data_IF_402891043704
#
_entry.id   IF_402891043704
#
_cell.length_a   1.000
_cell.length_b   1.000
_cell.length_c   1.000
_cell.angle_alpha   90.00
_cell.angle_beta   90.00
_cell.angle_gamma   90.00
#
_symmetry.space_group_name_H-M   'P 1'
#
loop_
_entity.id
_entity.type
_entity.pdbx_description
1 polymer ?
#
# COMPACT_ATOMS: atom_id res chain seq x y z
N UNK A 1 24.85 -5.94 -18.88
CA UNK A 1 24.26 -6.87 -17.66
C UNK A 1 22.76 -6.95 -17.91
N UNK A 2 21.91 -7.94 -18.14
CA UNK A 2 20.98 -8.78 -18.63
C UNK A 2 19.95 -8.25 -17.55
N UNK A 3 18.32 -8.20 -18.07
CA UNK A 3 17.39 -7.92 -17.56
C UNK A 3 17.15 -9.76 -16.63
N UNK A 4 16.70 -9.53 -15.34
CA UNK A 4 16.67 -10.63 -14.92
C UNK A 4 15.13 -11.81 -15.37
N UNK A 5 13.99 -10.38 -15.95
CA UNK A 5 12.65 -10.86 -16.35
C UNK A 5 12.83 -11.00 -17.76
N UNK A 6 13.59 -10.39 -18.55
CA UNK A 6 13.41 -10.47 -20.30
C UNK A 6 14.71 -11.68 -20.60
N UNK A 7 15.71 -11.10 -20.04
CA UNK A 7 17.06 -11.67 -20.42
C UNK A 7 17.40 -10.72 -21.48
N UNK A 8 16.99 -9.24 -21.82
CA UNK A 8 17.35 -8.49 -22.61
C UNK A 8 18.37 -7.91 -21.97
N UNK A 9 19.10 -6.94 -22.76
CA UNK A 9 20.82 -6.30 -22.30
C UNK A 9 19.97 -4.88 -21.79
N UNK A 10 20.65 -4.21 -20.77
CA UNK A 10 20.10 -3.44 -19.69
C UNK A 10 21.55 -2.37 -20.43
N UNK A 11 20.77 -0.92 -21.00
CA UNK A 11 21.45 -0.41 -21.16
C UNK A 11 21.34 0.94 -20.77
N UNK A 12 21.83 2.47 -20.42
CA UNK A 12 21.64 3.51 -20.63
C UNK A 12 20.14 3.91 -20.50
N UNK A 13 19.40 3.71 -22.01
CA UNK A 13 17.60 4.19 -22.09
C UNK A 13 17.01 3.02 -21.98
N UNK A 14 17.11 2.26 -21.27
CA UNK A 14 16.31 0.86 -20.53
C UNK A 14 16.82 0.83 -19.05
N UNK A 15 17.59 1.52 -18.58
CA UNK A 15 18.39 1.09 -16.97
C UNK A 15 16.57 1.56 -16.34
N UNK A 16 17.20 1.03 -14.83
CA UNK A 16 15.71 0.94 -14.17
C UNK A 16 16.53 0.65 -12.32
N UNK A 17 16.02 1.13 -11.56
CA UNK A 17 16.18 0.79 -10.25
C UNK A 17 14.94 0.21 -9.72
N UNK A 18 14.84 -1.14 -9.04
CA UNK A 18 13.62 -1.94 -8.47
C UNK A 18 13.69 -1.99 -7.19
N UNK A 19 13.03 -2.24 -6.20
CA UNK A 19 13.45 -2.62 -5.08
C UNK A 19 12.60 -3.86 -4.87
N UNK A 20 13.37 -4.79 -4.04
CA UNK A 20 12.96 -6.27 -3.79
C UNK A 20 11.78 -6.45 -3.12
N UNK A 21 11.32 -5.73 -2.02
CA UNK A 21 10.39 -5.45 -1.20
C UNK A 21 9.44 -3.68 -2.12
N UNK A 22 8.64 -3.84 -2.40
CA UNK A 22 7.71 -2.56 -2.94
C UNK A 22 8.09 -1.30 -2.65
N UNK A 23 9.06 -0.14 -2.94
CA UNK A 23 8.91 1.17 -2.35
C UNK A 23 7.52 1.20 -1.21
N UNK A 24 6.31 0.90 -2.12
CA UNK A 24 5.48 1.51 -1.75
C UNK A 24 4.73 0.67 -0.45
N UNK A 25 5.33 -0.47 0.33
CA UNK A 25 5.32 -1.43 1.31
C UNK A 25 6.60 -1.18 2.77
N UNK A 26 7.45 0.07 1.81
CA UNK A 26 8.48 0.41 2.88
C UNK A 26 9.64 0.07 2.53
N UNK A 27 9.54 -0.82 1.41
CA UNK A 27 11.19 -1.60 1.33
C UNK A 27 12.12 -0.74 0.78
N UNK A 28 13.62 -0.45 0.84
CA UNK A 28 14.31 0.14 0.69
C UNK A 28 15.87 -0.66 0.16
N UNK A 29 15.89 -2.05 -0.45
CA UNK A 29 16.93 -2.17 -0.68
C UNK A 29 16.40 -2.52 -2.31
N UNK A 30 17.33 -1.80 -3.39
CA UNK A 30 17.65 -1.73 -4.62
C UNK A 30 18.62 -2.72 -5.48
N UNK A 31 17.71 -3.10 -6.67
CA UNK A 31 18.73 -3.69 -7.67
C UNK A 31 18.61 -2.73 -9.16
N UNK A 32 19.54 -3.25 -9.65
CA UNK A 32 20.01 -2.92 -11.14
C UNK A 32 19.74 -3.20 -12.12
N UNK A 33 19.26 -5.06 -12.09
CA UNK A 33 19.31 -5.84 -13.16
C UNK A 33 17.77 -5.95 -13.66
N UNK A 34 17.07 -5.12 -13.30
CA UNK A 34 15.54 -4.75 -14.20
C UNK A 34 15.62 -3.73 -15.24
N UNK A 35 15.17 -4.21 -16.39
CA UNK A 35 15.05 -3.11 -17.38
C UNK A 35 13.77 -2.47 -17.07
N UNK A 36 13.44 -1.26 -17.64
CA UNK A 36 12.46 -0.12 -17.23
C UNK A 36 11.27 -0.93 -17.84
N UNK A 37 10.74 -1.43 -19.22
CA UNK A 37 9.46 -1.86 -19.30
C UNK A 37 9.28 -3.37 -18.24
N UNK A 38 9.95 -4.36 -17.63
CA UNK A 38 9.75 -5.40 -16.75
C UNK A 38 9.09 -4.73 -15.27
N UNK A 39 10.13 -3.65 -15.22
CA UNK A 39 9.57 -2.87 -14.23
C UNK A 39 8.47 -2.55 -13.85
N UNK A 40 8.61 -1.39 -14.82
CA UNK A 40 6.70 -0.95 -15.57
C UNK A 40 5.58 -1.43 -15.43
N UNK A 41 5.92 -3.36 -16.29
CA UNK A 41 4.71 -3.92 -16.12
C UNK A 41 4.78 -4.66 -14.87
N UNK A 42 5.00 -4.79 -13.95
CA UNK A 42 5.01 -6.07 -12.91
C UNK A 42 4.22 -4.07 -12.14
N UNK A 43 4.73 -3.51 -11.95
CA UNK A 43 4.53 -2.15 -10.99
C UNK A 43 3.19 -1.98 -11.60
N UNK A 44 2.22 -2.00 -12.77
CA UNK A 44 0.97 -1.65 -13.74
C UNK A 44 0.29 -2.39 -13.09
N UNK A 45 0.37 -3.97 -12.96
CA UNK A 45 -0.20 -5.00 -12.71
C UNK A 45 -0.23 -5.01 -11.33
N UNK A 46 0.27 -6.09 -10.48
CA UNK A 46 -0.30 -6.58 -8.65
C UNK A 46 0.38 -5.70 -7.84
N UNK A 47 1.59 -4.67 -8.14
CA UNK A 47 1.85 -3.17 -7.03
C UNK A 47 0.69 -2.79 -7.03
N UNK A 48 0.03 -1.92 -8.35
CA UNK A 48 -0.60 -0.87 -8.49
C UNK A 48 -2.29 -1.56 -7.75
N UNK A 49 -2.91 -2.76 -7.57
CA UNK A 49 -3.60 -3.59 -7.12
C UNK A 49 -2.94 -3.65 -5.08
N UNK A 50 -1.88 -4.00 -5.03
CA UNK A 50 -1.70 -4.24 -3.30
C UNK A 50 -1.90 -2.84 -3.25
N UNK A 51 -1.46 -2.23 -3.50
CA UNK A 51 -1.37 -0.56 -3.14
C UNK A 51 -2.85 -0.01 -2.86
N UNK A 52 -4.44 -0.77 -3.27
CA UNK A 52 -5.76 -0.31 -3.25
C UNK A 52 -6.00 -1.16 -2.75
N UNK A 53 -5.10 -2.45 -1.99
CA UNK A 53 -5.70 -3.50 -1.02
C UNK A 53 -6.06 -2.52 0.46
N UNK A 54 -7.11 -3.12 0.75
CA UNK A 54 -8.06 -2.46 2.15
C UNK A 54 -6.98 -2.53 3.40
N UNK A 55 -6.90 -3.83 3.76
CA UNK A 55 -5.89 -4.45 4.17
C UNK A 55 -4.78 -3.78 4.49
N UNK A 56 -4.31 -3.90 3.16
CA UNK A 56 -2.53 -3.40 3.15
C UNK A 56 -2.51 -1.98 3.65
N UNK A 57 -3.88 -1.24 2.83
CA UNK A 57 -4.11 0.27 3.01
C UNK A 57 -3.95 0.62 4.82
N UNK A 58 -5.12 -0.37 5.71
CA UNK A 58 -4.68 -0.05 7.36
C UNK A 58 -3.24 -0.51 7.55
N UNK A 59 -2.78 -1.46 7.39
CA UNK A 59 -1.15 -1.76 7.97
C UNK A 59 -0.25 -0.82 7.14
N UNK A 60 -0.14 -0.02 6.02
CA UNK A 60 0.48 1.05 5.24
C UNK A 60 0.05 2.19 6.34
N UNK A 61 -1.18 2.61 6.68
CA UNK A 61 -1.45 3.47 7.49
C UNK A 61 -1.12 3.45 9.15
N UNK A 62 -1.20 2.37 9.78
CA UNK A 62 -0.73 2.14 10.71
C UNK A 62 0.65 2.17 10.75
N UNK A 63 1.51 1.62 10.44
CA UNK A 63 3.11 2.07 10.22
C UNK A 63 3.39 3.57 9.62
N UNK A 64 2.85 4.33 9.24
CA UNK A 64 3.22 5.60 8.88
C UNK A 64 4.15 5.36 7.60
N UNK A 65 3.60 4.72 6.56
CA UNK A 65 4.33 4.60 5.48
C UNK A 65 3.85 5.53 4.41
N UNK A 66 4.48 6.53 3.74
CA UNK A 66 4.34 6.95 2.40
C UNK A 66 4.48 6.73 1.45
N UNK A 67 3.34 7.28 0.26
CA UNK A 67 3.58 6.94 -0.99
C UNK A 67 4.54 7.72 -1.83
N UNK A 68 4.70 7.68 -3.23
CA UNK A 68 5.82 8.17 -3.98
C UNK A 68 5.63 9.62 -4.25
N UNK A 69 4.56 10.02 -4.34
CA UNK A 69 3.66 11.81 -3.66
C UNK A 69 4.37 12.23 -2.26
N UNK A 70 5.27 11.33 -1.48
CA UNK A 70 5.84 11.87 0.02
C UNK A 70 4.49 12.00 0.98
N UNK A 71 3.30 11.87 0.39
CA UNK A 71 2.03 11.36 1.56
C UNK A 71 1.56 9.89 2.49
N UNK A 72 0.85 10.45 3.58
CA UNK A 72 0.74 8.90 4.54
C UNK A 72 -0.46 8.40 3.39
N UNK A 73 -0.19 7.32 3.27
CA UNK A 73 -1.21 6.08 3.07
C UNK A 73 -2.05 6.33 3.78
N UNK A 74 -3.41 6.67 3.64
CA UNK A 74 -4.82 6.47 4.19
C UNK A 74 -5.75 5.01 3.38
N UNK A 75 -6.58 4.63 4.83
CA UNK A 75 -7.40 3.07 4.28
C UNK A 75 -8.62 3.86 2.89
N UNK A 76 -8.42 3.01 1.94
CA UNK A 76 -9.50 3.19 1.18
C UNK A 76 -10.67 2.45 1.28
N UNK A 77 -11.78 2.73 2.74
CA UNK A 77 -12.48 2.30 2.91
C UNK A 77 -13.32 3.53 3.58
N UNK A 78 -14.40 3.20 3.58
CA UNK A 78 -15.82 4.36 4.27
C UNK A 78 -16.08 4.01 5.25
N UNK A 79 -15.63 4.64 6.51
CA UNK A 79 -15.91 3.91 7.79
C UNK A 79 -17.55 3.73 8.48
N UNK A 80 -18.38 4.36 7.76
CA UNK A 80 -19.78 4.43 8.00
C UNK A 80 -20.45 3.70 7.06
N UNK A 81 -19.78 3.32 5.73
CA UNK A 81 -20.62 2.52 4.68
C UNK A 81 -21.65 3.60 3.87
N UNK A 82 -21.60 5.33 4.65
CA UNK A 82 -21.83 6.35 3.58
C UNK A 82 -21.22 6.69 2.79
N UNK A 83 -21.18 7.67 1.85
CA UNK A 83 -20.76 7.73 0.83
C UNK A 83 -19.93 9.10 1.09
N UNK A 84 -20.44 9.70 2.44
CA UNK A 84 -19.38 11.12 2.57
C UNK A 84 -18.16 10.74 3.61
N UNK A 85 -18.09 10.15 4.62
CA UNK A 85 -17.00 10.28 5.47
C UNK A 85 -15.94 9.03 4.87
N UNK A 86 -14.88 10.02 5.18
CA UNK A 86 -13.41 9.47 4.67
C UNK A 86 -12.48 9.33 5.68
N UNK A 87 -11.59 8.59 5.97
CA UNK A 87 -10.03 8.58 6.53
C UNK A 87 -9.20 9.56 5.80
N UNK A 88 -8.74 10.81 6.75
CA UNK A 88 -7.62 11.63 6.63
C UNK A 88 -6.42 11.62 7.20
N UNK A 89 -5.23 11.16 6.69
CA UNK A 89 -4.23 11.58 7.53
C UNK A 89 -3.64 13.12 7.17
N UNK A 90 -2.90 13.67 8.14
CA UNK A 90 -2.33 15.08 8.56
C UNK A 90 -0.67 14.69 7.89
N UNK A 91 0.04 16.14 7.35
CA UNK A 91 1.53 15.97 6.56
C UNK A 91 2.39 15.13 8.13
N UNK A 92 2.13 14.99 8.98
CA UNK A 92 2.60 15.06 10.53
C UNK A 92 2.39 13.52 10.60
N UNK A 93 1.48 12.72 10.05
CA UNK A 93 0.98 11.07 10.21
C UNK A 93 -0.21 10.88 11.40
N UNK A 94 -1.26 12.04 11.71
CA UNK A 94 -1.99 11.93 12.05
C UNK A 94 -2.93 11.43 11.88
N UNK A 95 -4.10 10.49 11.83
CA UNK A 95 -5.21 9.42 11.24
C UNK A 95 -6.82 10.18 11.89
N UNK A 96 -7.41 10.76 11.05
CA UNK A 96 -8.41 11.55 11.76
C UNK A 96 -10.32 10.73 10.36
N UNK A 97 -11.22 11.13 10.94
CA UNK A 97 -12.41 10.75 10.17
C UNK A 97 -12.58 11.88 9.50
N UNK A 98 -13.01 12.44 8.27
CA UNK A 98 -13.64 13.28 7.89
C UNK A 98 -14.83 13.17 6.59
N UNK A 99 -15.85 14.11 6.74
CA UNK A 99 -16.95 14.17 6.10
C UNK A 99 -17.00 15.32 5.42
N UNK A 100 -17.13 14.56 3.74
CA UNK A 100 -17.04 15.19 2.66
C UNK A 100 -18.05 16.05 2.48
N UNK A 101 -17.21 17.38 1.61
CA UNK A 101 -18.80 18.26 1.29
C UNK A 101 -19.82 17.72 0.29
N UNK A 102 -20.83 18.06 0.93
CA UNK A 102 -22.11 17.88 0.22
C UNK A 102 -22.12 18.43 -0.49
N UNK A 103 -23.37 18.35 -1.56
CA UNK A 103 -23.76 19.14 -2.66
C UNK A 103 -24.77 18.50 -3.44
N UNK A 104 -26.05 19.30 -2.80
CA UNK A 104 -27.43 18.90 -3.05
C UNK A 104 -27.91 19.70 -4.20
N UNK A 105 -28.25 19.61 -5.59
CA UNK A 105 -28.81 20.42 -6.22
C UNK A 105 -30.68 20.12 -5.85
N UNK A 106 -31.56 21.38 -6.06
CA UNK A 106 -33.07 21.02 -5.84
C UNK A 106 -33.41 21.85 -6.61
N UNK A 107 -33.54 22.01 -8.04
CA UNK A 107 -34.17 22.81 -9.19
C UNK A 107 -33.53 24.02 -9.35
N UNK A 108 -33.74 25.22 -8.70
CA UNK A 108 -32.82 26.36 -8.69
C UNK A 108 -31.73 26.35 -7.79
N UNK A 109 -32.19 25.87 -6.86
CA UNK A 109 -31.53 25.91 -5.29
C UNK A 109 -29.89 24.78 -5.61
N UNK A 110 -28.83 25.19 -5.19
CA UNK A 110 -27.41 24.37 -4.34
C UNK A 110 -27.62 24.35 -3.20
N UNK A 111 -27.70 23.47 -2.43
CA UNK A 111 -27.09 23.22 -0.77
C UNK A 111 -25.79 22.57 -1.23
N UNK A 112 -24.73 23.39 -0.54
CA UNK A 112 -23.18 22.55 0.29
C UNK A 112 -23.22 22.52 1.65
N UNK A 113 -22.92 21.44 2.08
CA UNK A 113 -22.71 21.35 3.40
C UNK A 113 -21.17 21.17 3.64
N UNK A 114 -21.23 21.56 4.87
CA UNK A 114 -19.63 21.50 4.94
C UNK A 114 -19.54 20.84 6.66
N UNK A 115 -18.24 20.05 6.48
CA UNK A 115 -17.72 19.79 7.93
C UNK A 115 -17.41 21.27 8.64
N UNK A 116 -18.33 21.22 9.86
CA UNK A 116 -18.01 22.59 10.84
C UNK A 116 -16.33 23.05 11.34
N UNK A 117 -15.55 21.91 10.89
CA UNK A 117 -14.52 22.04 11.20
C UNK A 117 -13.01 22.78 10.10
N UNK A 118 -13.87 22.97 8.71
CA UNK A 118 -13.34 23.63 7.76
C UNK A 118 -13.13 25.07 7.97
N UNK A 119 -12.10 25.57 7.64
CA UNK A 119 -12.12 26.76 7.41
C UNK A 119 -12.32 27.67 6.65
N UNK A 120 -12.96 28.62 6.75
CA UNK A 120 -13.52 29.75 5.95
C UNK A 120 -13.11 29.42 4.56
N UNK A 121 -11.55 29.93 4.26
CA UNK A 121 -11.39 29.65 3.21
C UNK A 121 -11.28 28.55 2.03
N UNK A 122 -11.46 27.74 3.04
CA UNK A 122 -11.79 26.07 2.45
C UNK A 122 -13.26 26.37 1.73
N UNK A 123 -14.28 26.82 2.62
CA UNK A 123 -15.22 27.02 2.29
C UNK A 123 -15.54 27.41 1.15
N UNK A 124 -14.98 29.55 1.13
CA UNK A 124 -14.96 30.33 0.04
C UNK A 124 -14.47 29.14 -1.38
N UNK A 125 -13.19 29.07 -1.25
CA UNK A 125 -12.71 28.34 -2.67
C UNK A 125 -13.35 27.27 -3.00
N UNK A 126 -14.38 26.29 -2.70
CA UNK A 126 -15.28 25.38 -3.03
C UNK A 126 -16.45 25.96 -3.55
N UNK A 127 -17.21 27.07 -2.80
CA UNK A 127 -18.10 27.74 -3.47
C UNK A 127 -17.85 28.15 -4.65
N UNK A 128 -16.77 29.12 -4.80
CA UNK A 128 -16.79 29.27 -5.85
C UNK A 128 -16.44 28.70 -6.81
N UNK A 129 -15.71 27.00 -6.55
CA UNK A 129 -15.23 26.50 -7.59
C UNK A 129 -16.60 25.64 -8.34
N UNK A 130 -17.72 25.60 -7.49
CA UNK A 130 -19.01 25.36 -7.62
C UNK A 130 -20.04 26.17 -8.74
N UNK A 131 -19.62 28.12 -8.37
CA UNK A 131 -20.15 29.21 -9.28
C UNK A 131 -19.44 28.71 -10.49
N UNK A 132 -17.99 28.87 -10.15
CA UNK A 132 -17.47 29.17 -11.71
C UNK A 132 -17.88 28.14 -12.69
N UNK A 133 -18.26 26.66 -12.62
CA UNK A 133 -18.80 25.25 -12.79
C UNK A 133 -20.13 25.47 -13.10
N UNK A 134 -21.08 25.93 -12.68
CA UNK A 134 -22.15 26.64 -13.10
C UNK A 134 -22.47 27.70 -14.02
N UNK A 135 -21.77 28.71 -13.72
CA UNK A 135 -21.62 29.64 -14.82
C UNK A 135 -20.87 29.23 -16.47
N UNK A 136 -20.34 28.33 -15.91
CA UNK A 136 -19.29 27.66 -17.50
C UNK A 136 -20.56 26.59 -17.84
N UNK A 137 -21.54 25.84 -17.51
CA UNK A 137 -22.50 25.30 -17.83
C UNK A 137 -23.93 25.53 -18.52
N UNK A 138 -24.08 26.74 -17.88
CA UNK A 138 -25.63 27.65 -18.19
C UNK A 138 -25.83 28.72 -18.77
N UNK A 139 -23.98 29.39 -18.78
CA UNK A 139 -24.47 30.92 -19.23
C UNK A 139 -24.92 31.88 -18.13
N UNK A 140 -24.86 31.62 -17.12
CA UNK A 140 -25.45 32.31 -15.62
C UNK A 140 -23.75 33.20 -15.52
N UNK A 141 -24.75 34.17 -14.66
CA UNK A 141 -23.57 34.96 -14.14
C UNK A 141 -23.59 35.45 -12.68
N UNK A 142 -23.60 33.95 -12.06
CA UNK A 142 -23.45 34.13 -10.42
C UNK A 142 -22.32 34.80 -9.99
N UNK A 143 -22.32 35.71 -9.41
CA UNK A 143 -21.18 36.60 -8.84
C UNK A 143 -20.07 35.32 -7.69
N UNK A 144 -19.28 35.69 -7.81
CA UNK A 144 -18.58 34.69 -6.73
C UNK A 144 -18.60 35.11 -5.51
N UNK A 145 -18.52 34.06 -4.82
CA UNK A 145 -18.63 34.51 -2.84
C UNK A 145 -18.03 35.43 -2.47
N UNK A 146 -19.20 36.82 -2.03
CA UNK A 146 -18.35 37.63 -1.32
C UNK A 146 -19.08 38.13 -0.10
N UNK A 147 -18.10 38.79 0.56
CA UNK A 147 -18.97 38.72 2.59
C UNK A 147 -20.30 39.30 2.28
N UNK A 148 -20.85 39.67 1.24
CA UNK A 148 -22.15 39.97 1.20
C UNK A 148 -23.52 39.06 1.54
N UNK A 149 -22.59 37.94 0.57
CA UNK A 149 -23.35 36.65 0.24
C UNK A 149 -23.62 35.82 1.84
N UNK A 150 -22.83 36.49 2.85
CA UNK A 150 -22.86 35.53 4.14
C UNK A 150 -24.27 35.10 4.83
N UNK A 151 -26.04 35.68 3.82
CA UNK A 151 -26.80 35.75 4.79
C UNK A 151 -27.54 34.67 4.49
N UNK A 152 -26.89 33.41 3.67
CA UNK A 152 -27.93 31.93 3.49
C UNK A 152 -27.20 31.07 4.19
N UNK A 153 -26.36 31.29 5.24
CA UNK A 153 -26.33 30.57 6.13
C UNK A 153 -27.39 29.50 7.23
N UNK A 154 -28.24 28.77 6.76
CA UNK A 154 -29.21 27.90 6.88
C UNK A 154 -28.17 26.82 8.71
N UNK A 155 -28.76 26.87 9.43
CA UNK A 155 -28.17 25.85 10.79
C UNK A 155 -27.62 25.13 10.55
N UNK A 156 -26.18 24.88 11.66
CA UNK A 156 -25.52 24.12 11.90
C UNK A 156 -26.43 23.15 12.48
N UNK A 157 -26.59 21.74 11.61
CA UNK A 157 -26.99 20.31 12.10
C UNK A 157 -26.25 19.54 12.37
N UNK A 158 -26.21 19.66 13.81
CA UNK A 158 -24.93 18.26 14.63
C UNK A 158 -25.27 17.19 13.74
N UNK A 159 -24.63 16.44 12.84
CA UNK A 159 -24.71 15.31 12.76
C UNK A 159 -25.18 14.48 14.10
N UNK A 160 -25.63 13.82 14.21
CA UNK A 160 -25.90 12.75 15.30
C UNK A 160 -25.04 11.51 14.89
N UNK A 161 -24.05 11.05 16.12
CA UNK A 161 -23.28 9.51 15.40
C UNK A 161 -24.12 8.41 15.04
N UNK A 162 -24.14 8.15 13.95
CA UNK A 162 -24.51 6.95 13.38
C UNK A 162 -24.33 5.38 14.39
N UNK A 163 -25.40 4.62 13.97
CA UNK A 163 -25.22 3.32 14.70
C UNK A 163 -23.85 2.75 13.98
N UNK A 164 -23.05 1.82 14.67
CA UNK A 164 -21.94 1.07 14.78
C UNK A 164 -22.48 0.36 13.22
N UNK A 165 -21.77 0.49 12.00
CA UNK A 165 -21.80 -0.51 11.27
C UNK A 165 -20.77 -1.41 11.32
N UNK A 166 -21.40 -2.88 11.46
CA UNK A 166 -20.40 -4.18 11.29
C UNK A 166 -19.68 -3.72 9.75
N UNK A 167 -18.73 -3.82 9.33
CA UNK A 167 -18.21 -4.10 8.05
C UNK A 167 -16.93 -5.67 8.17
N UNK A 168 -17.18 -6.43 6.63
CA UNK A 168 -16.58 -6.95 6.42
C UNK A 168 -15.56 -6.79 5.25
N UNK A 169 -14.70 -7.09 5.84
CA UNK A 169 -12.93 -7.17 5.17
C UNK A 169 -12.70 -7.81 4.28
N UNK A 170 -12.25 -8.24 3.04
CA UNK A 170 -11.71 -9.59 1.88
C UNK A 170 -10.66 -9.34 1.99
N UNK A 171 -9.33 -10.18 2.09
CA UNK A 171 -8.02 -10.00 1.77
C UNK A 171 -8.24 -11.20 0.64
N UNK A 172 -7.21 -10.44 -0.94
CA UNK A 172 -6.81 -11.34 -1.49
C UNK A 172 -5.93 -11.40 -1.34
N UNK A 173 -5.95 -12.95 -1.00
CA UNK A 173 -4.32 -13.51 -0.36
C UNK A 173 -3.41 -13.46 -1.98
N UNK A 174 -3.86 -13.71 -3.54
CA UNK A 174 -3.30 -14.27 -4.70
C UNK A 174 -2.17 -12.79 -4.83
N UNK A 175 -2.37 -11.82 -4.39
CA UNK A 175 -1.43 -10.43 -4.58
C UNK A 175 -0.54 -10.25 -3.70
N UNK A 176 -0.51 -11.06 -2.67
CA UNK A 176 0.24 -11.45 -1.39
C UNK A 176 1.77 -12.66 -2.26
N UNK A 177 0.41 -13.57 -2.60
CA UNK A 177 1.55 -14.74 -2.87
C UNK A 177 1.84 -14.23 -4.07
N UNK A 178 2.28 -13.80 -4.89
CA UNK A 178 2.27 -13.30 -6.29
C UNK A 178 3.74 -11.95 -6.05
N UNK A 179 3.57 -11.24 -4.83
CA UNK A 179 4.46 -10.42 -4.38
C UNK A 179 5.81 -11.21 -3.66
N UNK A 180 5.13 -11.86 -3.04
CA UNK A 180 6.32 -13.31 -2.37
C UNK A 180 7.36 -14.03 -3.28
N UNK A 181 6.48 -14.45 -4.61
CA UNK A 181 7.19 -15.13 -5.51
C UNK A 181 8.31 -13.84 -6.13
N UNK A 182 7.53 -12.89 -6.30
CA UNK A 182 8.66 -11.83 -6.82
C UNK A 182 9.59 -11.28 -6.44
N UNK A 183 9.74 -11.55 -4.65
CA UNK A 183 10.57 -10.94 -4.16
C UNK A 183 11.60 -12.14 -3.96
N UNK A 184 11.10 -13.62 -3.27
CA UNK A 184 12.16 -14.60 -3.92
C UNK A 184 12.91 -14.81 -4.88
N UNK A 185 12.28 -14.89 -6.24
CA UNK A 185 12.88 -14.60 -7.41
C UNK A 185 13.85 -14.07 -7.68
N UNK A 186 13.62 -12.68 -6.80
CA UNK A 186 15.14 -11.18 -7.13
C UNK A 186 15.88 -11.08 -5.92
N UNK A 187 15.40 -11.71 -5.01
CA UNK A 187 16.58 -12.39 -3.69
C UNK A 187 17.13 -13.26 -4.34
N UNK A 188 17.07 -14.15 -4.95
CA UNK A 188 17.75 -15.95 -4.97
C UNK A 188 18.41 -15.42 -6.00
N UNK A 189 18.01 -14.47 -6.98
CA UNK A 189 19.11 -13.80 -8.07
C UNK A 189 20.75 -13.03 -7.47
N UNK A 190 20.24 -12.47 -6.63
CA UNK A 190 21.62 -11.25 -6.03
C UNK A 190 22.50 -12.59 -5.37
N UNK A 191 21.86 -13.75 -4.79
CA UNK A 191 22.73 -14.10 -4.26
C UNK A 191 23.55 -15.67 -4.99
N UNK A 192 22.73 -16.23 -5.65
CA UNK A 192 22.69 -16.87 -6.61
C UNK A 192 23.19 -17.08 -8.28
N UNK A 193 22.98 -15.77 -8.38
CA UNK A 193 23.76 -14.74 -9.71
C UNK A 193 23.23 -15.38 -11.53
N UNK A 194 23.94 -15.42 -12.22
CA UNK A 194 23.36 -15.65 -13.70
C UNK A 194 23.18 -17.37 -13.70
N UNK A 195 23.71 -18.28 -12.37
CA UNK A 195 23.32 -19.60 -12.69
C UNK A 195 22.34 -20.09 -12.44
N UNK A 196 21.51 -19.08 -11.59
CA UNK A 196 20.39 -19.00 -10.57
C UNK A 196 19.17 -19.07 -11.90
N UNK A 197 19.36 -18.07 -13.25
CA UNK A 197 17.87 -18.03 -14.31
C UNK A 197 17.90 -19.00 -15.03
N UNK A 198 18.57 -19.81 -15.26
CA UNK A 198 18.35 -21.11 -16.26
C UNK A 198 17.74 -22.43 -15.48
N UNK A 199 17.50 -22.54 -13.91
CA UNK A 199 17.01 -23.45 -13.55
C UNK A 199 15.84 -23.47 -13.34
N UNK A 200 15.21 -25.12 -13.49
CA UNK A 200 13.56 -25.36 -13.68
C UNK A 200 12.97 -24.49 -12.75
N UNK A 201 13.40 -24.45 -11.44
CA UNK A 201 12.74 -23.45 -10.13
C UNK A 201 12.55 -22.18 -10.59
N UNK A 202 13.24 -21.31 -10.84
CA UNK A 202 13.59 -20.21 -11.53
C UNK A 202 12.73 -19.39 -12.75
N UNK A 203 13.13 -20.34 -13.67
CA UNK A 203 12.30 -20.38 -15.10
C UNK A 203 10.83 -20.65 -14.47
N UNK A 204 10.41 -21.31 -13.54
CA UNK A 204 8.80 -21.16 -13.32
C UNK A 204 8.30 -20.44 -12.52
N UNK A 205 8.97 -19.64 -11.48
CA UNK A 205 8.77 -19.04 -11.03
C UNK A 205 8.55 -17.46 -11.86
N UNK A 206 9.51 -17.42 -12.41
CA UNK A 206 9.62 -16.18 -13.92
C UNK A 206 8.43 -16.08 -14.17
N UNK A 207 8.00 -17.28 -15.35
CA UNK A 207 6.84 -17.28 -15.86
C UNK A 207 5.35 -17.00 -14.84
N UNK A 208 5.81 -17.09 -13.61
CA UNK A 208 4.01 -16.96 -12.83
C UNK A 208 3.79 -16.02 -12.21
N UNK A 209 5.27 -14.96 -12.32
CA UNK A 209 5.04 -13.56 -12.29
C UNK A 209 4.62 -13.13 -13.25
N UNK A 210 4.62 -13.46 -14.49
CA UNK A 210 3.85 -12.75 -15.94
C UNK A 210 2.58 -13.28 -16.16
N UNK A 211 2.06 -14.11 -15.10
CA UNK A 211 0.44 -14.48 -15.49
C UNK A 211 -0.37 -13.60 -15.47
N UNK A 212 -1.54 -13.49 -16.21
CA UNK A 212 -2.46 -12.83 -15.73
C UNK A 212 -3.23 -13.33 -14.39
N UNK A 213 -4.40 -12.62 -13.67
CA UNK A 213 -4.75 -13.51 -12.78
C UNK A 213 -5.71 -14.02 -12.69
N UNK A 214 -6.52 -14.27 -14.02
CA UNK A 214 -6.83 -15.56 -14.44
C UNK A 214 -6.08 -16.89 -14.09
N UNK A 215 -5.16 -16.88 -14.94
CA UNK A 215 -3.89 -17.87 -14.95
C UNK A 215 -3.32 -18.03 -13.56
N UNK A 216 -3.08 -17.14 -12.94
CA UNK A 216 -2.45 -17.26 -11.73
C UNK A 216 -3.32 -17.73 -10.43
N UNK A 217 -4.72 -17.26 -10.65
CA UNK A 217 -5.38 -17.86 -9.89
C UNK A 217 -5.77 -19.52 -9.71
N UNK A 218 -5.69 -20.05 -11.36
CA UNK A 218 -5.89 -21.15 -11.93
C UNK A 218 -4.52 -22.11 -11.28
N UNK A 219 -2.88 -21.42 -11.01
CA UNK A 219 -2.44 -21.92 -10.76
C UNK A 219 -2.40 -22.03 -9.55
N UNK A 220 -2.74 -21.18 -8.60
CA UNK A 220 -3.13 -21.34 -6.68
C UNK A 220 -3.75 -22.41 -6.66
N UNK A 221 -4.61 -22.71 -7.74
CA UNK A 221 -5.90 -23.54 -7.58
C UNK A 221 -5.19 -25.42 -7.76
N UNK A 222 -4.26 -25.57 -8.29
CA UNK A 222 -3.33 -26.92 -7.95
C UNK A 222 -2.06 -27.06 -7.30
N UNK A 223 -1.70 -27.95 -7.19
CA UNK A 223 -0.33 -28.54 -6.15
C UNK A 223 0.98 -27.60 -6.09
N UNK A 224 0.83 -26.86 -4.74
CA UNK A 224 1.71 -25.46 -4.59
C UNK A 224 2.40 -26.14 -3.15
N UNK A 225 2.91 -27.41 -3.33
CA UNK A 225 4.29 -27.55 -2.30
C UNK A 225 5.58 -26.46 -2.19
N UNK A 226 5.75 -25.82 -3.68
CA UNK A 226 6.55 -25.22 -3.31
C UNK A 226 6.78 -23.78 -2.64
N UNK A 227 5.47 -23.28 -2.29
CA UNK A 227 4.54 -22.20 -2.21
C UNK A 227 4.22 -22.04 -0.67
N UNK A 228 4.55 -21.75 0.65
CA UNK A 228 3.77 -21.40 2.10
C UNK A 228 3.58 -20.10 1.97
N UNK A 229 2.46 -19.66 2.36
CA UNK A 229 2.29 -18.26 2.64
C UNK A 229 1.10 -18.08 3.87
N UNK A 230 1.56 -17.52 4.89
CA UNK A 230 0.51 -17.36 6.39
C UNK A 230 0.65 -15.98 6.57
N UNK A 231 -0.88 -15.77 7.59
CA UNK A 231 -0.68 -14.51 8.04
C UNK A 231 -1.39 -14.40 9.15
N UNK A 232 -0.64 -13.27 10.04
CA UNK A 232 -1.12 -13.25 11.30
C UNK A 232 -2.30 -12.04 11.66
N UNK A 233 -3.95 -12.72 11.72
CA UNK A 233 -5.05 -12.38 11.43
C UNK A 233 -5.02 -11.37 12.97
N UNK A 234 -4.38 -11.84 14.16
CA UNK A 234 -4.81 -11.01 15.24
C UNK A 234 -3.49 -9.69 15.04
N UNK A 235 -2.85 -9.90 14.69
CA UNK A 235 -1.76 -8.69 14.07
C UNK A 235 -2.71 -7.72 13.23
N UNK A 236 -3.63 -8.23 12.12
CA UNK A 236 -3.75 -7.62 11.15
C UNK A 236 -4.99 -6.70 12.23
N UNK A 237 -6.42 -7.16 12.63
CA UNK A 237 -6.91 -6.93 13.59
C UNK A 237 -6.51 -6.15 14.40
N UNK A 238 -5.37 -5.82 15.02
CA UNK A 238 -4.62 -5.05 16.18
C UNK A 238 -4.24 -3.59 15.41
N UNK A 239 -3.84 -3.81 14.06
CA UNK A 239 -3.33 -2.91 13.32
C UNK A 239 -4.84 -1.90 12.77
N UNK A 240 -5.53 -2.47 12.51
CA UNK A 240 -7.12 -1.83 11.98
C UNK A 240 -7.70 -1.29 12.84
N UNK A 241 -7.83 -1.98 14.02
CA UNK A 241 -7.98 -1.60 15.58
C UNK A 241 -7.75 -0.44 16.00
N UNK A 242 -6.62 -0.12 16.08
CA UNK A 242 -5.47 1.10 16.36
C UNK A 242 -5.99 2.03 15.19
N UNK A 243 -6.02 2.33 14.07
CA UNK A 243 -6.26 2.96 13.21
C UNK A 243 -7.83 3.76 13.41
N UNK A 244 -8.93 2.53 13.52
CA UNK A 244 -9.94 2.96 13.54
C UNK A 244 -10.29 3.78 14.83
N UNK A 245 -9.75 3.66 16.11
CA UNK A 245 -10.09 4.02 17.38
C UNK A 245 -9.28 5.28 16.99
N UNK A 246 -7.90 5.61 17.22
CA UNK A 246 -6.93 6.59 17.05
C UNK A 246 -7.60 7.77 15.76
N UNK A 247 -8.11 7.15 15.00
CA UNK A 247 -9.45 8.15 13.73
C UNK A 247 -10.50 8.72 14.69
N UNK A 248 -11.07 8.10 15.30
CA UNK A 248 -12.30 8.72 16.21
C UNK A 248 -11.66 9.19 17.48
N UNK A 249 -10.37 9.00 18.08
CA UNK A 249 -10.00 9.95 19.22
C UNK A 249 -9.44 11.05 18.64
N UNK A 250 -9.38 10.96 17.42
CA UNK A 250 -8.78 12.67 17.03
C UNK A 250 -9.67 13.30 16.45
N UNK A 251 -10.88 12.86 15.30
CA UNK A 251 -11.66 13.25 15.08
C UNK A 251 -12.34 14.14 15.99
N UNK A 252 -12.58 13.67 17.09
CA UNK A 252 -13.40 14.53 18.86
C UNK A 252 -12.33 15.51 19.38
N UNK A 253 -11.09 15.12 18.83
CA UNK A 253 -10.24 15.88 19.45
C UNK A 253 -9.79 17.13 18.80
N UNK A 254 -10.20 17.20 17.32
CA UNK A 254 -10.51 18.30 16.54
C UNK A 254 -11.52 19.19 16.77
N UNK A 255 -12.15 18.49 16.90
CA UNK A 255 -13.50 19.37 17.86
C UNK A 255 -13.70 20.20 18.95
N UNK A 256 -12.70 19.75 19.74
CA UNK A 256 -12.06 20.23 20.88
C UNK A 256 -10.48 20.88 20.99
N UNK A 257 -10.08 21.00 20.03
CA UNK A 257 -8.72 21.78 19.09
C UNK A 257 -7.60 20.98 20.33
N UNK A 258 -7.55 19.65 20.94
CA UNK A 258 -6.63 18.89 21.71
C UNK A 258 -5.73 18.59 20.34
N UNK A 259 -4.38 18.00 21.05
CA UNK A 259 -3.56 17.14 20.29
C UNK A 259 -4.00 15.96 19.72
N UNK A 260 -3.91 15.99 18.55
CA UNK A 260 -3.80 14.66 17.58
C UNK A 260 -2.54 13.48 17.17
N UNK A 261 -2.89 12.26 17.89
CA UNK A 261 -2.07 11.27 17.63
C UNK A 261 -2.02 10.28 16.50
N UNK A 262 -0.51 10.06 16.19
CA UNK A 262 -0.13 8.82 14.91
C UNK A 262 -0.71 7.62 15.54
N UNK A 263 -1.56 6.52 14.98
CA UNK A 263 -1.74 5.54 15.42
C UNK A 263 -0.52 4.61 15.33
N UNK A 264 0.67 4.94 15.52
CA UNK A 264 1.78 4.20 15.87
C UNK A 264 3.03 4.94 16.34
N UNK A 265 3.96 4.72 16.46
CA UNK A 265 5.45 5.38 16.17
C UNK A 265 6.18 5.06 15.03
N UNK A 266 5.27 4.49 13.77
CA UNK A 266 5.94 4.49 12.76
C UNK A 266 7.09 3.39 12.09
N UNK A 267 6.99 2.49 13.48
CA UNK A 267 8.36 1.57 13.32
C UNK A 267 7.87 0.37 12.55
N UNK A 268 8.42 -0.39 12.11
CA UNK A 268 7.97 -1.82 11.26
C UNK A 268 9.63 -2.36 10.78
N UNK A 269 9.83 -3.64 10.14
CA UNK A 269 10.89 -4.54 9.87
C UNK A 269 10.42 -5.63 8.94
N UNK A 270 10.77 -5.55 7.77
CA UNK A 270 11.29 -6.62 7.09
C UNK A 270 12.05 -7.06 7.16
N UNK A 271 11.93 -8.73 6.61
CA UNK A 271 13.40 -9.61 6.87
C UNK A 271 12.88 -10.75 5.33
N UNK A 272 13.86 -10.69 4.87
CA UNK A 272 13.93 -11.74 3.58
C UNK A 272 15.13 -12.08 3.85
N UNK A 273 15.07 -14.06 3.86
CA UNK A 273 16.21 -14.66 4.45
C UNK A 273 16.64 -16.18 3.61
N UNK A 274 17.40 -16.09 3.00
CA UNK A 274 17.27 -17.58 2.04
C UNK A 274 18.20 -18.84 3.06
N UNK A 275 17.82 -19.98 2.69
CA UNK A 275 18.14 -21.44 3.33
C UNK A 275 18.72 -22.17 2.70
N UNK A 276 20.04 -22.67 2.92
CA UNK A 276 19.69 -24.71 2.48
C UNK A 276 19.14 -25.58 3.14
N UNK A 277 18.24 -26.28 3.34
CA UNK A 277 17.15 -26.50 3.84
C UNK A 277 17.16 -28.24 3.30
N UNK A 278 18.09 -29.36 3.59
CA UNK A 278 17.46 -31.00 2.68
C UNK A 278 18.18 -30.99 1.41
N UNK A 279 19.06 -29.99 1.24
CA UNK A 279 19.45 -30.42 -0.49
C UNK A 279 18.16 -29.32 -1.18
N UNK A 280 17.38 -28.25 -0.60
CA UNK A 280 16.72 -27.06 -1.50
C UNK A 280 16.93 -26.27 -0.54
N UNK A 281 17.00 -25.29 -1.57
CA UNK A 281 17.35 -23.60 -1.42
C UNK A 281 15.66 -23.05 -0.81
N UNK A 282 15.33 -22.56 -0.28
CA UNK A 282 14.23 -21.70 0.05
C UNK A 282 14.63 -19.88 0.59
N UNK A 283 13.31 -19.53 0.48
CA UNK A 283 13.58 -18.08 0.87
C UNK A 283 11.82 -17.36 1.63
N UNK A 284 12.39 -17.22 2.55
CA UNK A 284 11.73 -16.71 3.87
C UNK A 284 11.15 -15.32 4.14
N UNK A 285 10.27 -15.04 3.58
CA UNK A 285 10.18 -13.89 3.73
C UNK A 285 8.71 -13.25 5.12
N UNK A 286 9.35 -12.50 5.66
CA UNK A 286 8.55 -11.38 6.70
C UNK A 286 8.07 -10.24 6.59
N UNK A 287 7.33 -9.98 6.17
CA UNK A 287 6.62 -8.50 6.07
C UNK A 287 5.84 -7.81 7.42
N UNK A 288 6.60 -7.24 7.99
CA UNK A 288 5.61 -6.53 9.14
C UNK A 288 5.18 -6.89 10.22
N UNK A 289 6.16 -8.14 10.28
CA UNK A 289 5.85 -9.51 11.15
C UNK A 289 4.09 -9.74 11.30
N UNK A 290 3.54 -9.45 10.11
CA UNK A 290 2.00 -9.88 9.79
C UNK A 290 2.15 -11.09 8.83
N UNK A 291 2.84 -11.04 7.38
CA UNK A 291 2.98 -11.46 6.36
C UNK A 291 3.88 -12.64 6.31
N UNK A 292 3.71 -14.38 6.33
CA UNK A 292 4.80 -14.86 6.16
C UNK A 292 5.04 -16.09 5.00
N UNK A 293 6.28 -15.77 4.17
CA UNK A 293 6.28 -16.76 2.94
C UNK A 293 7.27 -17.55 3.45
N UNK A 294 7.37 -18.45 2.98
CA UNK A 294 8.32 -19.81 1.84
C UNK A 294 8.03 -20.28 0.85
N UNK A 295 8.90 -19.92 0.00
CA UNK A 295 9.26 -19.96 -1.26
C UNK A 295 10.23 -20.60 -1.76
N UNK A 296 10.36 -21.94 -2.37
CA UNK A 296 11.16 -22.96 -3.02
C UNK A 296 12.08 -22.28 -4.08
N UNK A 297 13.30 -22.22 -4.36
CA UNK A 297 13.85 -21.41 -5.18
C UNK A 297 14.98 -22.29 -6.23
N UNK A 298 15.20 -23.25 -5.54
CA UNK A 298 15.96 -24.50 -5.63
C UNK A 298 15.59 -25.94 -5.45
N UNK A 299 15.57 -26.64 -6.37
CA UNK A 299 15.37 -28.37 -5.94
C UNK A 299 16.76 -29.09 -5.69
N UNK A 300 17.79 -28.16 -6.10
CA UNK A 300 19.07 -28.37 -5.72
C UNK A 300 20.17 -27.16 -5.20
N UNK A 301 20.39 -27.48 -4.24
CA UNK A 301 21.71 -26.38 -3.61
C UNK A 301 22.68 -26.95 -3.84
N UNK A 302 23.02 -28.31 -4.47
CA UNK A 302 24.64 -28.39 -4.48
C UNK A 302 25.01 -27.77 -5.50
N UNK A 303 24.51 -27.69 -6.29
CA UNK A 303 24.72 -26.43 -7.71
C UNK A 303 25.16 -25.37 -7.41
N UNK A 304 24.55 -24.48 -6.45
CA UNK A 304 25.22 -23.28 -5.88
C UNK A 304 25.91 -23.74 -4.55
N UNK A 305 25.71 -24.18 -3.25
CA UNK A 305 26.29 -23.97 -2.53
C UNK A 305 26.29 -25.40 -1.63
N UNK A 306 27.92 -25.54 -0.84
CA UNK A 306 27.87 -27.09 -0.09
C UNK A 306 27.71 -27.03 1.11
N UNK A 307 27.19 -25.68 1.84
CA UNK A 307 27.10 -25.55 3.23
C UNK A 307 25.20 -25.27 3.36
N UNK A 308 24.50 -26.18 4.30
CA UNK A 308 23.42 -26.50 4.91
C UNK A 308 23.37 -25.29 6.37
N UNK A 309 22.06 -24.55 6.35
CA UNK A 309 21.66 -23.08 7.07
C UNK A 309 21.61 -21.94 6.45
N UNK A 310 21.81 -21.17 7.08
CA UNK A 310 20.95 -19.59 6.47
C UNK A 310 22.10 -18.84 5.43
N UNK A 311 22.02 -18.49 4.16
CA UNK A 311 22.98 -17.73 2.96
C UNK A 311 22.74 -17.01 3.16
N UNK A 312 21.68 -16.09 3.25
CA UNK A 312 21.75 -14.53 3.05
C UNK A 312 20.81 -14.15 3.57
N UNK A 313 20.75 -12.45 4.13
CA UNK A 313 19.57 -12.18 4.99
C UNK A 313 19.38 -10.78 4.49
N UNK A 314 18.30 -10.06 4.12
CA UNK A 314 17.89 -8.91 3.78
C UNK A 314 17.08 -8.52 5.01
N UNK A 315 17.61 -7.25 5.33
CA UNK A 315 16.85 -6.23 7.17
C UNK A 315 16.88 -5.07 6.43
N UNK A 316 15.25 -4.36 5.72
CA UNK A 316 14.70 -3.30 6.09
C UNK A 316 13.55 -2.62 6.89
N UNK A 317 13.77 -1.47 6.66
CA UNK A 317 12.37 -1.44 7.22
C UNK A 317 12.48 0.13 8.10
N UNK A 318 11.82 0.57 8.92
CA UNK A 318 11.97 2.03 10.13
C UNK A 318 12.42 1.45 11.37
N UNK A 319 13.27 2.16 12.43
CA UNK A 319 13.07 1.90 13.57
C UNK A 319 13.41 3.29 14.42
N UNK A 320 12.80 3.62 15.27
CA UNK A 320 13.31 4.99 15.94
C UNK A 320 13.23 6.16 14.95
N UNK A 321 12.42 6.69 14.12
CA UNK A 321 12.80 6.94 12.53
C UNK A 321 13.79 6.79 11.77
N UNK A 322 14.65 6.11 12.49
CA UNK A 322 15.97 5.30 11.38
C UNK A 322 15.98 4.59 10.59
N UNK A 323 16.20 4.40 8.96
CA UNK A 323 16.09 3.97 8.24
C UNK A 323 17.05 2.38 7.97
N UNK A 324 16.02 1.33 8.29
CA UNK A 324 16.86 0.12 8.41
C UNK A 324 17.59 -0.84 6.73
N UNK A 325 18.22 -0.67 6.55
CA UNK A 325 18.77 -1.36 5.22
C UNK A 325 19.76 -2.31 5.13
N UNK A 326 19.97 -3.35 5.58
CA UNK A 326 21.06 -4.66 5.96
C UNK A 326 20.73 -5.81 5.07
N UNK A 327 22.22 -6.38 4.33
CA UNK A 327 22.30 -7.54 3.78
C UNK A 327 23.29 -7.50 4.52
N UNK A 328 22.96 -9.01 4.72
CA UNK A 328 23.67 -10.12 5.58
C UNK A 328 24.01 -11.32 4.64
N UNK A 329 25.17 -11.57 4.49
CA UNK A 329 25.50 -13.12 3.80
C UNK A 329 26.92 -13.91 4.47
N UNK A 330 25.98 -14.65 4.24
CA UNK A 330 26.69 -16.06 5.37
C UNK A 330 27.62 -16.94 5.21
#
# INVERSE_FOLDING_TARGET
>A
MNCIFCNDEINEKNFSREHIIPESLGGKFVIDNVCKECNSRIGADFEDKLNKNTIITFILSYYLIKNKSNKYVTPHIKPFGDKKTIFKMTDDGQIYMHTLTNVVENGKNTIIEFDKTESQKYIEGTVNKKINRLNKKQGSNIPDYCEDSKQNFKETEKLEYGDYVPFKMEMDLSILVKLFIKISYEFAYIYLDSDYSNGNVSIMLKKIISLTDEDFNKYLSSDQSMIQVEYDTERIEECIGKVIKTSQLNTENIHYKKELKPSSNGDYIHKVSMFNEKGKIFVNINLFDIFLGRICVSEDANKYVDKSGKLMELITGRKNNKVINKLIRN
#
